data_IF_965762471581
#
_entry.id   IF_965762471581
#
_cell.length_a   1.000
_cell.length_b   1.000
_cell.length_c   1.000
_cell.angle_alpha   90.00
_cell.angle_beta   90.00
_cell.angle_gamma   90.00
#
_symmetry.space_group_name_H-M   'P 1'
#
loop_
_entity.id
_entity.type
_entity.pdbx_description
1 polymer ?
#
# COMPACT_ATOMS: atom_id res chain seq x y z
N UNK A 1 18.57 16.31 -10.15
CA UNK A 1 18.93 15.07 -10.37
C UNK A 1 17.33 14.68 -11.20
N UNK A 2 18.22 13.36 -12.03
CA UNK A 2 16.92 13.21 -13.29
C UNK A 2 16.25 12.54 -12.63
N UNK A 3 14.60 12.96 -12.78
CA UNK A 3 13.75 12.48 -12.63
C UNK A 3 13.21 10.67 -12.95
N UNK A 4 13.01 10.06 -11.54
CA UNK A 4 12.65 8.68 -11.66
C UNK A 4 11.46 7.99 -12.80
N UNK A 5 11.46 7.17 -13.18
CA UNK A 5 10.30 6.41 -14.21
C UNK A 5 10.29 5.31 -13.17
N UNK A 6 9.09 5.86 -13.60
CA UNK A 6 7.69 4.54 -12.45
C UNK A 6 7.57 3.33 -13.95
N UNK A 7 6.97 2.08 -13.48
CA UNK A 7 6.47 1.49 -14.35
C UNK A 7 5.20 1.46 -14.83
N UNK A 8 4.66 2.77 -14.64
CA UNK A 8 3.36 3.43 -15.78
C UNK A 8 3.92 3.79 -16.21
N UNK A 9 5.34 4.43 -16.69
CA UNK A 9 5.90 5.39 -17.56
C UNK A 9 5.57 6.82 -17.41
N UNK A 10 5.25 7.15 -15.92
CA UNK A 10 5.31 8.51 -15.14
C UNK A 10 6.47 9.24 -14.98
N UNK A 11 7.05 10.10 -14.79
CA UNK A 11 8.13 11.03 -14.53
C UNK A 11 7.73 11.10 -13.39
N UNK A 12 8.70 11.25 -11.80
CA UNK A 12 8.35 11.35 -10.95
C UNK A 12 9.87 11.88 -9.85
N UNK A 13 9.86 13.19 -9.08
CA UNK A 13 10.96 13.83 -8.89
C UNK A 13 11.45 13.16 -7.48
N UNK A 14 10.55 12.11 -6.96
CA UNK A 14 10.18 11.14 -5.72
C UNK A 14 10.36 9.53 -5.96
N UNK A 15 10.86 8.89 -5.22
CA UNK A 15 10.63 7.39 -5.10
C UNK A 15 10.74 6.77 -3.69
N UNK A 16 9.38 6.58 -3.30
CA UNK A 16 9.08 6.17 -1.73
C UNK A 16 9.41 4.43 -1.82
N UNK A 17 10.59 3.91 -1.27
CA UNK A 17 10.59 2.55 -1.20
C UNK A 17 10.30 2.17 0.43
N UNK A 18 9.00 2.01 0.70
CA UNK A 18 8.96 1.34 1.99
C UNK A 18 9.47 0.20 2.28
N UNK A 19 9.89 -0.37 1.25
CA UNK A 19 10.26 -2.22 1.71
C UNK A 19 11.59 -1.91 3.01
N UNK A 20 12.61 -0.54 2.79
CA UNK A 20 13.54 -0.55 3.40
C UNK A 20 13.23 -0.61 5.00
N UNK A 21 12.16 0.01 5.33
CA UNK A 21 12.06 -0.54 6.81
C UNK A 21 11.75 -1.61 7.17
N UNK A 22 11.76 -3.06 7.09
CA UNK A 22 12.07 -4.56 6.79
C UNK A 22 13.46 -4.31 7.55
N UNK A 23 14.35 -3.40 7.36
CA UNK A 23 15.36 -3.53 7.60
C UNK A 23 16.10 -2.84 9.33
N UNK A 24 15.14 -2.32 9.39
CA UNK A 24 15.49 -1.45 10.63
C UNK A 24 14.37 -1.46 11.67
N UNK A 25 14.56 -2.53 12.79
CA UNK A 25 13.79 -3.36 13.54
C UNK A 25 12.85 -2.41 14.48
N UNK A 26 13.17 -1.35 15.25
CA UNK A 26 12.33 -0.10 15.73
C UNK A 26 11.43 0.21 14.55
N UNK A 27 11.67 0.92 13.74
CA UNK A 27 11.12 1.07 12.70
C UNK A 27 9.75 0.19 12.46
N UNK A 28 9.99 -1.07 11.97
CA UNK A 28 9.13 -1.93 11.39
C UNK A 28 8.18 -2.19 12.36
N UNK A 29 9.07 -2.61 13.81
CA UNK A 29 8.00 -3.02 14.79
C UNK A 29 6.94 -1.88 15.22
N UNK A 30 7.13 -0.86 15.18
CA UNK A 30 6.21 0.49 15.33
C UNK A 30 5.59 0.81 13.99
N UNK A 31 5.86 0.60 12.91
CA UNK A 31 4.48 0.35 11.68
C UNK A 31 3.83 -0.97 11.93
N UNK A 32 3.91 -1.84 12.49
CA UNK A 32 3.13 -3.27 12.83
C UNK A 32 2.27 -2.97 13.17
N UNK A 33 2.57 -2.67 14.64
CA UNK A 33 1.90 -2.25 15.77
C UNK A 33 1.24 -0.92 15.31
N UNK A 34 1.06 -0.41 14.90
CA UNK A 34 0.49 0.95 14.07
C UNK A 34 -0.80 0.49 13.50
N UNK A 35 -0.49 -0.15 12.47
CA UNK A 35 -1.07 -0.98 11.23
C UNK A 35 -2.47 -2.08 11.86
N UNK A 36 -1.39 -2.79 12.94
CA UNK A 36 -2.61 -3.01 13.87
C UNK A 36 -3.46 -3.11 14.42
N UNK A 37 -3.27 -1.64 15.26
CA UNK A 37 -4.08 -1.16 15.91
C UNK A 37 -5.29 -0.34 15.25
N UNK A 38 -5.16 0.35 14.40
CA UNK A 38 -5.68 0.83 12.98
C UNK A 38 -6.63 0.14 12.63
N UNK A 39 -6.06 -1.01 12.32
CA UNK A 39 -6.44 -2.42 11.06
C UNK A 39 -7.94 -2.46 12.46
N UNK A 40 -7.65 -2.79 13.46
CA UNK A 40 -8.99 -3.31 14.16
C UNK A 40 -9.86 -2.39 14.46
N UNK A 41 -9.40 -0.77 14.77
CA UNK A 41 -10.26 0.19 15.00
C UNK A 41 -11.32 0.04 13.41
N UNK A 42 -10.45 0.50 12.31
CA UNK A 42 -11.00 1.02 11.20
C UNK A 42 -11.97 -0.30 10.85
N UNK A 43 -11.69 -1.40 10.85
CA UNK A 43 -12.13 -2.64 10.28
C UNK A 43 -12.96 -3.47 10.84
N UNK A 44 -12.45 -3.38 12.55
CA UNK A 44 -12.79 -4.67 13.61
C UNK A 44 -11.55 -6.13 12.87
N UNK A 45 -11.87 -6.88 13.98
CA UNK A 45 -11.02 -7.83 13.72
C UNK A 45 -11.31 -8.74 12.70
N UNK A 46 -10.52 -9.27 11.82
CA UNK A 46 -10.52 -10.11 10.54
C UNK A 46 -10.04 -11.59 11.22
N UNK A 47 -10.75 -12.69 9.74
CA UNK A 47 -10.11 -14.06 10.13
C UNK A 47 -8.75 -14.11 9.78
N UNK A 48 -8.64 -13.41 8.39
CA UNK A 48 -7.19 -13.79 7.96
C UNK A 48 -7.10 -11.52 7.62
N UNK A 49 -5.22 -12.17 7.25
CA UNK A 49 -4.23 -10.85 6.77
C UNK A 49 -3.79 -11.48 5.68
N UNK A 50 -4.25 -10.45 4.68
CA UNK A 50 -3.56 -10.54 3.02
C UNK A 50 -2.82 -9.26 2.78
N UNK A 51 -1.88 -9.80 2.45
CA UNK A 51 -0.45 -8.85 1.91
C UNK A 51 -0.34 -8.87 0.68
N UNK A 52 -0.46 -7.74 -0.40
CA UNK A 52 0.01 -7.59 -1.61
C UNK A 52 1.18 -7.69 -1.84
N UNK A 53 1.65 -8.49 -2.98
CA UNK A 53 2.69 -9.37 -3.14
C UNK A 53 3.73 -7.62 -3.93
N UNK A 54 4.80 -7.55 -4.06
CA UNK A 54 5.94 -8.31 -3.18
C UNK A 54 6.03 -7.06 -2.33
N UNK A 55 6.05 -6.08 -1.74
CA UNK A 55 5.93 -5.35 -1.21
C UNK A 55 5.58 -5.10 0.16
N UNK A 56 4.38 -5.68 0.59
CA UNK A 56 3.58 -5.88 1.71
C UNK A 56 3.22 -7.31 2.35
N UNK A 57 4.47 -8.42 1.61
CA UNK A 57 4.57 -9.71 2.21
C UNK A 57 5.35 -9.41 3.35
N UNK A 58 6.25 -8.87 3.64
CA UNK A 58 7.04 -8.88 4.95
C UNK A 58 6.03 -8.27 5.90
N UNK A 59 5.91 -7.16 5.70
CA UNK A 59 4.94 -6.09 6.44
C UNK A 59 3.87 -6.95 7.34
N UNK A 60 2.96 -7.26 5.98
CA UNK A 60 1.82 -7.79 6.25
C UNK A 60 2.06 -9.34 6.93
N UNK A 61 3.30 -10.44 7.09
CA UNK A 61 3.20 -11.53 7.70
C UNK A 61 3.47 -10.86 9.39
N UNK A 62 4.07 -9.95 9.44
CA UNK A 62 4.40 -9.19 11.31
C UNK A 62 3.44 -9.24 11.35
N UNK A 63 2.68 -8.51 10.76
CA UNK A 63 1.39 -7.40 11.37
C UNK A 63 0.31 -8.81 12.02
N UNK A 64 0.10 -10.16 10.63
CA UNK A 64 -0.60 -11.37 11.26
C UNK A 64 0.34 -12.02 12.38
N UNK A 65 1.38 -11.98 12.53
CA UNK A 65 1.94 -12.83 13.66
C UNK A 65 1.73 -11.57 15.20
N UNK A 66 1.97 -10.69 15.12
CA UNK A 66 1.01 -9.68 16.28
C UNK A 66 0.38 -9.86 16.43
N UNK A 67 -0.90 -10.23 15.54
CA UNK A 67 -2.34 -10.41 15.73
C UNK A 67 -2.59 -11.64 15.93
N UNK A 68 -1.80 -13.14 16.11
CA UNK A 68 -2.14 -14.54 16.31
C UNK A 68 -3.05 -14.80 15.07
N UNK A 69 -2.70 -13.78 13.48
CA UNK A 69 -4.09 -14.52 13.07
C UNK A 69 -3.08 -15.21 11.61
N UNK A 70 -3.81 -15.92 10.79
CA UNK A 70 -3.56 -16.81 9.41
C UNK A 70 -3.03 -15.58 8.76
N UNK A 71 -1.71 -15.78 7.84
CA UNK A 71 -1.45 -15.02 6.80
C UNK A 71 -1.66 -15.76 5.27
N UNK A 72 -2.54 -14.74 4.18
CA UNK A 72 -1.57 -15.10 2.83
C UNK A 72 -1.48 -14.06 2.21
N UNK A 73 -0.75 -14.05 0.67
CA UNK A 73 -0.45 -12.65 0.16
C UNK A 73 -1.01 -13.17 -1.47
N UNK A 74 -1.43 -12.15 -1.93
CA UNK A 74 -1.96 -11.99 -3.45
C UNK A 74 -0.62 -11.03 -4.48
N UNK A 75 -0.59 -11.88 -5.43
CA UNK A 75 0.12 -11.99 -6.42
C UNK A 75 -0.12 -11.02 -7.82
N UNK A 76 0.56 -10.35 -8.35
CA UNK A 76 -0.37 -9.26 -9.19
C UNK A 76 -0.51 -10.27 -10.39
N UNK A 77 0.10 -11.29 -10.72
CA UNK A 77 -0.70 -12.34 -11.61
C UNK A 77 -0.83 -13.41 -11.29
N UNK A 78 -1.59 -14.78 -11.55
CA UNK A 78 -1.62 -15.75 -11.26
C UNK A 78 -0.02 -16.92 -11.97
N UNK A 79 0.13 -17.65 -11.23
CA UNK A 79 1.19 -18.57 -12.30
C UNK A 79 1.20 -18.76 -13.40
N UNK A 80 2.37 -18.80 -14.00
CA UNK A 80 2.05 -19.09 -15.33
C UNK A 80 2.60 -20.67 -15.21
N UNK A 81 2.95 -21.80 -14.07
CA UNK A 81 3.13 -23.00 -14.36
C UNK A 81 2.82 -23.65 -12.64
N UNK A 82 1.93 -24.84 -12.87
CA UNK A 82 1.56 -25.46 -11.69
C UNK A 82 -0.23 -25.24 -11.15
N UNK A 83 -0.18 -24.92 -9.71
CA UNK A 83 -1.31 -24.24 -9.67
C UNK A 83 -1.45 -22.71 -9.82
N UNK A 84 -2.78 -22.33 -11.05
CA UNK A 84 -2.76 -21.31 -11.71
C UNK A 84 -3.25 -20.25 -10.10
N UNK A 85 -2.99 -20.28 -9.31
CA UNK A 85 -3.48 -19.26 -8.02
C UNK A 85 -2.41 -18.50 -7.78
N UNK A 86 -3.54 -17.23 -7.95
CA UNK A 86 -3.29 -15.51 -7.57
C UNK A 86 -2.88 -15.89 -6.12
N UNK A 87 -3.22 -16.48 -5.13
CA UNK A 87 -3.40 -16.20 -3.88
C UNK A 87 -2.42 -17.39 -3.33
N UNK A 88 -1.44 -17.41 -2.74
CA UNK A 88 -0.42 -17.72 -1.85
C UNK A 88 -1.26 -17.80 -0.14
N UNK A 89 -0.77 -19.27 -0.09
CA UNK A 89 -1.63 -19.23 1.49
C UNK A 89 -3.13 -20.14 1.54
N UNK A 90 -3.66 -20.36 2.61
CA UNK A 90 -4.95 -20.94 2.67
C UNK A 90 -6.00 -19.63 3.31
N UNK A 91 -7.40 -19.84 2.51
CA UNK A 91 -8.29 -18.95 2.96
C UNK A 91 -9.74 -19.77 2.26
N UNK A 92 -10.46 -19.41 3.10
CA UNK A 92 -11.82 -20.07 3.24
C UNK A 92 -12.92 -19.11 2.28
N UNK A 93 -14.07 -19.40 1.72
CA UNK A 93 -15.20 -18.93 1.24
C UNK A 93 -15.64 -17.94 2.64
N UNK A 94 -16.30 -16.91 2.52
CA UNK A 94 -16.85 -16.44 3.94
C UNK A 94 -15.76 -15.32 4.90
N UNK A 95 -14.67 -16.26 4.41
CA UNK A 95 -13.84 -15.20 5.82
C UNK A 95 -13.45 -14.10 5.26
N UNK A 96 -13.56 -13.22 6.80
CA UNK A 96 -13.40 -11.71 6.34
C UNK A 96 -11.64 -11.46 6.56
N UNK A 97 -11.61 -10.85 5.28
CA UNK A 97 -10.17 -10.61 5.29
C UNK A 97 -9.66 -9.03 5.04
N UNK A 98 -9.00 -8.44 5.95
CA UNK A 98 -8.00 -7.10 5.78
C UNK A 98 -6.56 -7.41 5.19
N UNK A 99 -6.64 -6.54 3.43
CA UNK A 99 -5.80 -6.27 2.78
C UNK A 99 -4.48 -5.19 3.75
N UNK A 100 -2.87 -5.87 3.57
CA UNK A 100 -2.10 -5.00 3.50
C UNK A 100 -1.40 -4.49 2.27
N UNK A 101 -0.60 -3.21 2.30
CA UNK A 101 -0.31 -2.83 1.37
C UNK A 101 1.07 -1.91 1.71
N UNK A 102 2.02 -1.76 0.91
CA UNK A 102 2.99 -1.33 1.51
C UNK A 102 2.93 0.39 0.89
N UNK A 103 2.76 0.82 -0.10
CA UNK A 103 2.37 2.01 -0.79
C UNK A 103 1.97 2.22 -2.21
N UNK A 104 0.34 3.23 -2.02
CA UNK A 104 -0.79 3.26 -3.17
C UNK A 104 0.01 4.47 -3.66
N UNK A 105 0.05 4.71 -5.07
CA UNK A 105 0.02 4.93 -5.93
C UNK A 105 -1.12 5.39 -6.75
N UNK A 106 -1.33 5.01 -7.74
CA UNK A 106 -2.97 4.65 -8.59
C UNK A 106 -4.09 3.55 -8.28
N UNK A 107 -3.19 3.29 -7.29
CA UNK A 107 -4.24 1.82 -6.33
C UNK A 107 -4.42 0.60 -7.23
N UNK A 108 -4.25 0.75 -8.58
CA UNK A 108 -4.34 -0.20 -9.74
C UNK A 108 -4.16 -2.21 -8.81
N UNK A 109 -2.90 -1.74 -8.72
CA UNK A 109 -2.35 -2.92 -8.58
C UNK A 109 -2.89 -3.95 -7.42
N UNK A 110 -3.00 -2.98 -6.35
CA UNK A 110 -3.46 -3.26 -5.20
C UNK A 110 -5.20 -3.67 -4.96
N UNK A 111 -5.92 -3.05 -5.77
CA UNK A 111 -7.32 -3.38 -6.18
C UNK A 111 -7.43 -4.76 -6.74
N UNK A 112 -6.84 -5.20 -8.10
CA UNK A 112 -6.01 -6.24 -8.76
C UNK A 112 -6.17 -7.44 -7.36
N UNK A 113 -5.63 -7.29 -6.42
CA UNK A 113 -5.31 -8.44 -5.52
C UNK A 113 -6.56 -8.09 -4.76
N UNK A 114 -7.67 -7.29 -4.84
CA UNK A 114 -8.91 -7.15 -4.07
C UNK A 114 -10.07 -8.27 -4.73
N UNK A 115 -9.87 -7.86 -6.12
CA UNK A 115 -10.77 -8.17 -7.17
C UNK A 115 -10.42 -9.98 -6.74
N UNK A 116 -8.80 -10.31 -7.29
CA UNK A 116 -8.68 -11.93 -6.62
C UNK A 116 -8.95 -12.65 -5.40
N UNK A 117 -9.04 -11.75 -4.22
CA UNK A 117 -9.87 -12.30 -3.41
C UNK A 117 -11.25 -12.61 -3.48
N UNK A 118 -11.91 -11.08 -3.67
CA UNK A 118 -13.18 -11.27 -4.16
C UNK A 118 -13.58 -12.53 -4.55
N UNK A 119 -13.08 -12.88 -5.71
CA UNK A 119 -13.47 -13.87 -6.66
C UNK A 119 -13.30 -15.33 -5.72
N UNK A 120 -12.35 -15.29 -4.89
CA UNK A 120 -12.55 -16.57 -3.94
C UNK A 120 -13.88 -16.86 -3.21
N UNK A 121 -14.42 -15.58 -2.90
CA UNK A 121 -15.51 -15.59 -1.73
C UNK A 121 -15.61 -15.35 -0.64
N UNK A 122 -14.60 -14.72 -0.40
CA UNK A 122 -13.71 -13.94 0.80
C UNK A 122 -14.06 -12.35 0.82
N UNK A 123 -14.62 -11.92 2.23
CA UNK A 123 -15.33 -10.43 2.17
C UNK A 123 -14.23 -9.46 2.74
N UNK A 124 -13.32 -8.91 1.90
CA UNK A 124 -12.85 -7.76 1.91
C UNK A 124 -13.72 -7.12 2.66
N UNK A 125 -12.45 -6.59 3.86
CA UNK A 125 -12.79 -5.66 4.63
C UNK A 125 -13.08 -4.10 4.44
N UNK A 126 -11.39 -4.03 3.79
CA UNK A 126 -10.88 -2.92 3.89
C UNK A 126 -9.37 -3.15 3.35
N UNK A 127 -8.73 -2.03 3.07
CA UNK A 127 -7.07 -2.25 3.00
C UNK A 127 -6.05 -1.02 4.12
N UNK A 128 -5.13 -1.50 4.80
CA UNK A 128 -4.47 -0.43 5.35
C UNK A 128 -3.10 -0.84 4.33
N UNK A 129 -2.45 0.43 4.20
CA UNK A 129 -1.26 1.09 3.69
C UNK A 129 -0.26 1.75 4.64
N UNK A 130 1.03 1.53 4.27
CA UNK A 130 1.87 2.46 4.99
C UNK A 130 1.65 3.80 4.53
N UNK A 131 1.94 4.08 3.13
CA UNK A 131 2.18 5.31 2.71
C UNK A 131 0.91 5.60 1.09
N UNK A 132 0.92 6.53 1.13
CA UNK A 132 0.09 6.83 -0.29
C UNK A 132 0.40 8.48 -0.71
N UNK A 133 0.42 8.55 -2.08
CA UNK A 133 0.12 9.81 -2.59
C UNK A 133 -0.31 10.39 -2.37
N UNK A 134 -1.72 9.98 -2.36
CA UNK A 134 -2.96 10.75 -1.94
C UNK A 134 -3.73 11.05 -3.66
N UNK A 135 -2.52 10.57 -4.96
CA UNK A 135 -3.37 10.87 -5.87
C UNK A 135 -4.75 10.84 -5.87
N UNK A 136 -5.50 11.52 -6.37
CA UNK A 136 -7.07 11.95 -7.14
C UNK A 136 -7.71 10.49 -7.52
N UNK A 137 -7.34 10.26 -8.57
CA UNK A 137 -7.26 8.96 -9.25
C UNK A 137 -7.57 7.54 -7.76
N UNK A 138 -6.57 7.85 -7.39
CA UNK A 138 -6.12 6.87 -6.40
C UNK A 138 -7.98 6.88 -5.58
N UNK A 139 -8.08 8.20 -5.03
CA UNK A 139 -9.09 8.11 -4.24
C UNK A 139 -10.31 7.54 -4.78
N UNK A 140 -10.83 7.73 -6.64
CA UNK A 140 -11.76 7.28 -7.35
C UNK A 140 -11.72 6.14 -7.60
N UNK A 141 -10.77 5.39 -7.93
CA UNK A 141 -10.46 4.14 -8.15
C UNK A 141 -11.15 3.40 -6.49
N UNK A 142 -10.45 3.78 -5.45
CA UNK A 142 -10.84 3.17 -4.08
C UNK A 142 -12.21 3.08 -4.01
N UNK A 143 -12.83 4.26 -3.99
CA UNK A 143 -14.54 4.66 -4.07
C UNK A 143 -15.28 3.39 -5.09
N UNK A 144 -14.74 3.70 -6.42
CA UNK A 144 -15.46 2.99 -7.16
C UNK A 144 -15.60 1.12 -7.19
N UNK A 145 -14.42 0.96 -6.98
CA UNK A 145 -14.11 -0.21 -6.15
C UNK A 145 -14.92 -0.61 -5.06
N UNK A 146 -15.73 0.53 -4.14
CA UNK A 146 -15.86 -0.07 -2.60
C UNK A 146 -15.29 -0.47 -1.94
N UNK A 147 -14.32 -0.32 -1.78
CA UNK A 147 -12.48 -0.36 -1.04
C UNK A 147 -12.80 0.80 -0.51
N UNK A 148 -12.55 0.62 1.47
CA UNK A 148 -12.22 1.42 2.09
C UNK A 148 -10.72 1.06 2.20
N UNK A 149 -9.83 2.48 2.39
CA UNK A 149 -8.55 2.78 2.94
C UNK A 149 -8.75 3.51 3.32
N UNK A 150 -7.54 2.94 4.24
CA UNK A 150 -6.57 3.65 6.00
C UNK A 150 -5.06 3.89 5.16
N UNK A 151 -4.53 4.40 5.67
CA UNK A 151 -3.23 5.15 5.06
C UNK A 151 -2.41 5.44 7.03
N UNK A 152 -1.60 5.03 7.16
CA UNK A 152 -0.82 5.62 8.40
C UNK A 152 -0.21 6.78 8.19
N UNK A 153 0.76 7.08 6.70
CA UNK A 153 1.36 8.37 6.22
C UNK A 153 0.76 8.73 4.54
N UNK A 154 1.21 9.89 4.60
CA UNK A 154 0.40 10.38 2.68
C UNK A 154 1.90 11.09 2.80
N UNK A 155 1.89 11.47 1.62
CA UNK A 155 2.96 12.23 0.44
C UNK A 155 2.97 14.25 1.45
N UNK A 156 1.55 14.33 1.81
CA UNK A 156 1.25 16.11 2.41
C UNK A 156 2.28 15.87 3.80
N UNK A 157 2.16 14.75 4.71
CA UNK A 157 2.58 14.68 5.95
C UNK A 157 4.57 14.46 5.94
N UNK A 158 4.62 13.96 4.23
CA UNK A 158 6.32 13.25 3.88
C UNK A 158 6.82 15.26 3.80
N UNK A 159 5.94 15.72 2.92
CA UNK A 159 6.38 16.82 2.56
C UNK A 159 6.84 17.76 3.71
N UNK A 160 5.74 18.02 4.46
CA UNK A 160 5.76 18.82 6.07
C UNK A 160 7.07 18.34 6.86
N UNK A 161 7.58 17.01 7.31
CA UNK A 161 8.69 16.34 7.75
C UNK A 161 9.67 16.69 7.09
N UNK A 162 9.90 16.81 5.71
CA UNK A 162 11.14 16.94 5.08
C UNK A 162 11.42 18.36 5.04
N UNK A 163 10.60 19.49 5.22
CA UNK A 163 10.86 20.45 5.00
C UNK A 163 10.97 21.14 6.60
N UNK A 164 10.10 20.60 7.87
CA UNK A 164 11.11 21.12 9.11
C UNK A 164 12.28 20.13 9.68
N UNK A 165 12.48 19.36 8.75
CA UNK A 165 13.99 18.86 8.86
C UNK A 165 15.34 19.08 8.11
N UNK A 166 14.42 20.32 7.48
CA UNK A 166 15.71 20.94 6.02
C UNK A 166 16.12 19.90 4.80
N UNK A 167 15.34 19.02 5.29
CA UNK A 167 16.02 18.03 3.85
C UNK A 167 15.86 18.31 2.52
N UNK A 168 14.60 19.36 2.64
CA UNK A 168 14.34 20.04 1.09
C UNK A 168 14.23 21.03 1.59
N UNK A 169 14.25 22.24 0.69
CA UNK A 169 14.21 23.69 0.74
C UNK A 169 12.40 24.06 0.02
N UNK A 170 11.97 25.01 0.19
CA UNK A 170 10.91 25.83 0.14
C UNK A 170 10.97 25.62 -1.65
N UNK A 171 11.65 25.74 -2.86
CA UNK A 171 11.84 25.50 -3.84
C UNK A 171 11.57 23.91 -4.32
N UNK A 172 12.08 23.43 -3.54
CA UNK A 172 11.98 21.92 -3.64
C UNK A 172 10.56 21.32 -3.50
N UNK A 173 9.93 22.23 -2.33
CA UNK A 173 8.29 21.90 -1.46
C UNK A 173 7.82 21.76 -2.86
N UNK A 174 7.77 23.27 -3.06
CA UNK A 174 6.99 23.93 -4.38
C UNK A 174 6.82 23.02 -5.67
N UNK A 175 7.99 22.53 -6.16
CA UNK A 175 8.25 21.55 -7.34
C UNK A 175 7.10 20.04 -6.74
N UNK A 176 7.77 19.14 -5.79
CA UNK A 176 7.05 18.36 -5.15
C UNK A 176 5.59 18.82 -5.35
N UNK A 177 5.02 19.53 -4.48
CA UNK A 177 3.38 19.71 -5.04
C UNK A 177 3.26 19.79 -6.00
N UNK A 178 3.61 20.66 -7.10
CA UNK A 178 2.79 20.94 -8.17
C UNK A 178 2.93 19.45 -8.97
N UNK A 179 4.15 18.27 -8.73
CA UNK A 179 4.25 17.58 -9.19
C UNK A 179 3.27 16.33 -9.12
N UNK A 180 2.57 16.25 -7.57
CA UNK A 180 1.92 15.54 -6.82
C UNK A 180 0.07 15.72 -7.26
N UNK A 181 -0.19 17.12 -7.93
CA UNK A 181 -1.37 17.25 -8.70
C UNK A 181 -1.37 17.30 -9.98
N UNK A 182 -0.51 16.94 -10.35
CA UNK A 182 -0.78 16.41 -12.03
C UNK A 182 0.28 15.62 -12.52
N UNK A 183 0.01 14.41 -12.02
CA UNK A 183 1.74 13.59 -11.72
C UNK A 183 2.08 12.82 -13.38
N UNK A 184 0.77 12.87 -14.05
CA UNK A 184 1.06 11.93 -15.44
C UNK A 184 1.38 13.27 -16.44
N UNK A 185 1.20 14.14 -16.59
CA UNK A 185 1.60 14.98 -17.59
C UNK A 185 2.68 16.07 -16.85
N UNK A 186 3.58 15.63 -15.88
CA UNK A 186 4.68 16.17 -15.33
C UNK A 186 6.17 15.49 -15.98
N UNK A 187 6.78 16.65 -17.03
CA UNK A 187 7.64 15.99 -17.68
C UNK A 187 8.89 16.35 -17.34
N UNK A 188 9.13 16.65 -15.69
CA UNK A 188 10.34 16.78 -15.34
C UNK A 188 11.27 17.85 -14.93
N UNK A 189 10.35 19.23 -15.25
CA UNK A 189 11.06 20.61 -15.62
C UNK A 189 10.60 20.82 -14.28
#
# INVERSE_FOLDING_TARGET
RDPFTWASGWKSPIYCDNRMVLSFPAVRNYIKEEIAKNLEKEFGKPDVIAGVATGAIGIGALVAEFLGLPFIYVRPQAKKHGRQNQIEGFVEKGQNVVVIEDLISTGNSSLVAVDALKAVGVNVKGMVAIFTYGFDISKENFKTNNVNLFTLSNYESLLEQAQDTNFINQNEADILSKWNTNPSEWTGK
#
